data_IF_065323817477
#
_entry.id   IF_065323817477
#
_cell.length_a   1.000
_cell.length_b   1.000
_cell.length_c   1.000
_cell.angle_alpha   90.00
_cell.angle_beta   90.00
_cell.angle_gamma   90.00
#
_symmetry.space_group_name_H-M   'P 1'
#
loop_
_entity.id
_entity.type
_entity.pdbx_description
1 polymer ?
#
# COMPACT_ATOMS: atom_id res chain seq x y z
N UNK A 1 -22.71 -7.75 -46.58
CA UNK A 1 -21.66 -9.30 -46.21
C UNK A 1 -20.48 -8.50 -45.71
N UNK A 2 -20.31 -8.37 -44.41
CA UNK A 2 -19.42 -8.11 -43.89
C UNK A 2 -19.56 -8.25 -42.34
N UNK A 3 -19.23 -9.48 -41.38
CA UNK A 3 -19.79 -9.46 -40.02
C UNK A 3 -18.56 -9.52 -39.40
N UNK A 4 -18.35 -8.49 -38.47
CA UNK A 4 -17.56 -8.25 -37.01
C UNK A 4 -17.23 -9.24 -36.52
N UNK A 5 -15.77 -9.90 -36.62
CA UNK A 5 -15.15 -10.81 -35.84
C UNK A 5 -15.18 -10.12 -34.28
N UNK A 6 -15.72 -10.19 -33.32
CA UNK A 6 -15.91 -9.73 -31.88
C UNK A 6 -14.54 -11.05 -31.28
N UNK A 7 -13.19 -10.17 -31.19
CA UNK A 7 -12.04 -11.17 -30.53
C UNK A 7 -12.01 -11.26 -29.02
N UNK A 8 -13.39 -12.46 -28.64
CA UNK A 8 -13.27 -12.94 -27.25
C UNK A 8 -11.88 -13.37 -26.48
N UNK A 9 -10.79 -12.58 -26.08
CA UNK A 9 -9.55 -13.02 -25.09
C UNK A 9 -10.78 -13.67 -24.13
N UNK A 10 -10.86 -14.42 -24.10
CA UNK A 10 -10.72 -15.32 -22.60
C UNK A 10 -9.82 -14.96 -21.47
N UNK A 11 -9.62 -14.33 -20.66
CA UNK A 11 -9.30 -14.47 -19.48
C UNK A 11 -8.77 -15.61 -18.57
N UNK A 12 -7.66 -16.22 -19.36
CA UNK A 12 -7.46 -17.15 -18.59
C UNK A 12 -7.19 -16.83 -17.11
N UNK A 13 -7.56 -16.49 -16.25
CA UNK A 13 -7.56 -16.96 -14.85
C UNK A 13 -6.47 -18.07 -14.63
N UNK A 14 -5.41 -18.36 -13.72
CA UNK A 14 -4.59 -19.57 -13.51
C UNK A 14 -5.90 -20.09 -12.46
N UNK A 15 -6.60 -20.58 -12.94
CA UNK A 15 -8.36 -21.29 -11.97
C UNK A 15 -7.83 -22.82 -12.56
N UNK A 16 -6.90 -23.03 -11.30
CA UNK A 16 -7.01 -23.78 -10.54
C UNK A 16 -6.16 -24.05 -8.97
N UNK A 17 -6.84 -24.54 -7.80
CA UNK A 17 -6.06 -25.09 -6.66
C UNK A 17 -5.67 -26.58 -7.47
N UNK A 18 -4.27 -26.73 -8.04
CA UNK A 18 -4.23 -28.14 -8.76
C UNK A 18 -4.57 -29.34 -7.81
N UNK A 19 -5.84 -29.93 -7.86
CA UNK A 19 -6.53 -30.41 -7.17
C UNK A 19 -5.35 -31.53 -6.51
N UNK A 20 -4.38 -31.04 -5.75
CA UNK A 20 -2.84 -32.17 -5.00
C UNK A 20 -3.54 -32.62 -3.48
N UNK A 21 -4.76 -32.17 -3.36
CA UNK A 21 -5.48 -33.18 -2.29
C UNK A 21 -5.97 -33.96 -2.41
N UNK A 22 -6.05 -34.73 -3.15
CA UNK A 22 -6.22 -35.84 -4.19
C UNK A 22 -4.96 -36.88 -3.59
N UNK A 23 -3.89 -36.27 -4.23
CA UNK A 23 -2.60 -36.98 -4.61
C UNK A 23 -1.92 -37.02 -3.05
N UNK A 24 -2.42 -36.40 -1.87
CA UNK A 24 -1.57 -36.31 -0.69
C UNK A 24 -2.12 -37.34 0.45
N UNK A 25 -1.10 -38.01 0.56
CA UNK A 25 -1.11 -39.41 1.47
C UNK A 25 -1.38 -38.56 3.24
N UNK A 26 -1.97 -39.10 4.17
CA UNK A 26 -2.55 -39.07 5.95
C UNK A 26 -0.75 -38.85 5.96
N UNK A 27 -0.10 -39.86 5.82
CA UNK A 27 1.09 -39.59 6.89
C UNK A 27 1.81 -38.37 6.75
N UNK A 28 1.63 -37.38 5.31
CA UNK A 28 2.32 -36.27 5.22
C UNK A 28 1.78 -34.75 6.01
N UNK A 29 0.49 -35.05 6.21
CA UNK A 29 -0.16 -34.18 6.98
C UNK A 29 -0.03 -34.33 8.02
N UNK A 30 0.41 -35.98 8.81
CA UNK A 30 0.29 -36.46 10.29
C UNK A 30 1.87 -35.55 10.50
N UNK A 31 2.89 -35.76 9.50
CA UNK A 31 4.29 -35.04 9.89
C UNK A 31 4.26 -33.46 9.91
N UNK A 32 3.63 -33.05 9.22
CA UNK A 32 3.03 -31.49 9.03
C UNK A 32 2.94 -31.16 10.59
N UNK A 33 1.63 -31.75 10.73
CA UNK A 33 1.02 -31.67 12.38
C UNK A 33 1.97 -32.04 13.19
N UNK A 34 2.56 -32.60 13.28
CA UNK A 34 3.58 -33.35 14.76
C UNK A 34 4.94 -32.16 14.42
N UNK A 35 5.45 -31.30 13.24
CA UNK A 35 6.07 -30.33 13.42
C UNK A 35 5.89 -29.00 13.92
N UNK A 36 4.18 -29.01 13.58
CA UNK A 36 3.36 -28.06 14.01
C UNK A 36 3.35 -27.87 15.46
N UNK A 37 3.04 -29.20 15.90
CA UNK A 37 2.85 -29.51 17.62
C UNK A 37 4.25 -29.46 18.43
N UNK A 38 5.29 -29.75 17.84
CA UNK A 38 6.78 -29.72 18.20
C UNK A 38 7.28 -28.00 18.28
N UNK A 39 6.99 -27.18 17.15
CA UNK A 39 6.82 -25.63 17.53
C UNK A 39 6.35 -25.05 18.65
N UNK A 40 4.65 -25.15 18.58
CA UNK A 40 3.87 -25.03 19.58
C UNK A 40 4.32 -25.61 21.18
N UNK A 41 4.72 -26.69 21.84
CA UNK A 41 5.64 -27.42 22.38
C UNK A 41 7.15 -26.54 23.23
N UNK A 42 7.59 -25.79 22.08
CA UNK A 42 9.18 -25.46 22.02
C UNK A 42 8.13 -23.70 22.39
N UNK A 43 7.23 -23.23 22.61
CA UNK A 43 7.04 -22.01 22.42
C UNK A 43 6.48 -21.81 24.33
N UNK A 44 5.59 -22.87 24.17
CA UNK A 44 4.41 -23.10 25.48
C UNK A 44 4.88 -23.90 26.56
N UNK A 45 5.81 -25.35 26.27
CA UNK A 45 6.91 -26.03 27.08
C UNK A 45 5.91 -27.59 26.99
N UNK A 46 3.78 -27.48 27.26
CA UNK A 46 3.59 -28.82 27.04
C UNK A 46 2.59 -28.30 26.32
N UNK A 47 2.00 -29.74 25.14
CA UNK A 47 1.32 -29.71 24.40
C UNK A 47 -0.35 -30.27 25.04
N UNK A 48 -1.34 -29.30 25.54
CA UNK A 48 -2.71 -29.81 26.28
C UNK A 48 -3.18 -30.18 25.40
N UNK A 49 -4.31 -30.58 25.36
CA UNK A 49 -5.30 -30.37 24.85
C UNK A 49 -5.60 -29.53 23.87
N UNK A 50 -5.76 -28.63 24.64
CA UNK A 50 -5.79 -27.39 23.84
C UNK A 50 -5.01 -26.93 22.45
N UNK A 51 -4.02 -27.13 22.72
CA UNK A 51 -2.50 -26.36 22.29
C UNK A 51 -2.49 -27.57 21.15
N UNK A 52 -3.50 -28.83 21.33
CA UNK A 52 -3.11 -29.83 19.81
C UNK A 52 -4.73 -29.50 19.62
N UNK A 53 -5.43 -29.15 19.76
CA UNK A 53 -6.99 -28.31 18.59
C UNK A 53 -6.41 -27.33 17.68
N UNK A 54 -5.31 -26.26 18.46
CA UNK A 54 -4.83 -25.19 17.94
C UNK A 54 -4.11 -25.81 17.00
N UNK A 55 -2.86 -26.58 16.83
CA UNK A 55 -2.21 -27.25 16.16
C UNK A 55 -2.81 -27.95 14.74
N UNK A 56 -4.18 -28.44 14.91
CA UNK A 56 -4.97 -29.48 14.33
C UNK A 56 -5.85 -28.11 13.11
N UNK A 57 -6.20 -26.90 13.85
CA UNK A 57 -6.66 -26.10 13.51
C UNK A 57 -5.94 -25.24 12.07
N UNK A 58 -4.45 -24.87 12.73
CA UNK A 58 -3.45 -24.82 12.17
C UNK A 58 -3.25 -25.18 10.92
N UNK A 59 -3.27 -26.61 10.74
CA UNK A 59 -2.47 -27.55 10.00
C UNK A 59 -3.40 -27.52 8.69
N UNK A 60 -5.15 -27.63 9.25
CA UNK A 60 -6.50 -27.66 8.19
C UNK A 60 -6.31 -26.12 7.81
N UNK A 61 -5.99 -25.00 8.03
CA UNK A 61 -6.22 -24.03 7.05
C UNK A 61 -4.41 -23.90 6.52
N UNK A 62 -3.50 -24.30 6.99
CA UNK A 62 -2.03 -24.33 6.03
C UNK A 62 -2.52 -24.85 4.64
N UNK A 63 -2.95 -26.24 5.37
CA UNK A 63 -3.89 -27.39 4.16
C UNK A 63 -4.67 -26.74 2.96
N UNK A 64 -5.28 -26.20 3.20
CA UNK A 64 -6.87 -24.71 2.96
C UNK A 64 -6.15 -23.78 1.64
N UNK A 65 -5.10 -23.45 2.36
CA UNK A 65 -4.35 -21.93 1.90
C UNK A 65 -3.03 -22.73 0.91
N UNK A 66 -2.73 -23.16 0.79
CA UNK A 66 -1.50 -24.21 0.43
C UNK A 66 -2.03 -24.14 -1.26
N UNK A 67 -0.89 -23.94 -2.18
CA UNK A 67 -1.36 -23.72 -3.53
C UNK A 67 -1.13 -25.18 -4.07
N UNK A 68 0.11 -25.94 -3.46
CA UNK A 68 0.83 -26.96 -3.65
C UNK A 68 1.04 -27.96 -2.95
N UNK A 69 1.32 -29.39 -3.11
CA UNK A 69 1.28 -29.92 -2.54
C UNK A 69 2.78 -30.34 -1.47
N UNK A 70 3.45 -29.46 -2.67
CA UNK A 70 5.19 -29.29 -1.93
C UNK A 70 4.83 -27.88 -1.09
N UNK A 71 4.73 -27.14 -1.50
CA UNK A 71 4.52 -25.71 -0.90
C UNK A 71 3.49 -26.08 0.66
N UNK A 72 2.93 -27.31 1.07
CA UNK A 72 2.13 -27.30 2.30
C UNK A 72 3.30 -28.33 2.85
N UNK A 73 4.26 -29.38 2.03
CA UNK A 73 4.93 -30.04 2.90
C UNK A 73 6.50 -29.65 3.20
N UNK A 74 6.83 -28.42 2.85
CA UNK A 74 8.02 -27.50 2.79
C UNK A 74 8.01 -27.16 4.47
N UNK A 75 9.20 -28.21 5.01
CA UNK A 75 9.19 -27.84 6.32
C UNK A 75 10.50 -26.35 6.56
N UNK A 76 10.85 -25.83 5.69
CA UNK A 76 11.85 -24.77 5.58
C UNK A 76 10.54 -23.47 5.78
N UNK A 77 9.50 -23.72 5.29
CA UNK A 77 8.75 -22.22 5.20
C UNK A 77 7.83 -22.57 6.26
N UNK A 78 7.47 -24.10 6.42
CA UNK A 78 5.93 -24.19 7.75
C UNK A 78 6.29 -22.91 8.93
N UNK A 79 8.01 -22.74 9.18
CA UNK A 79 7.54 -21.45 10.37
C UNK A 79 7.17 -20.07 10.14
N UNK A 80 7.23 -19.62 9.12
CA UNK A 80 6.38 -18.80 8.39
C UNK A 80 5.51 -18.21 7.88
N UNK A 81 5.14 -19.39 7.54
CA UNK A 81 3.73 -19.96 7.13
C UNK A 81 3.04 -19.82 7.70
N UNK A 82 3.18 -20.88 9.08
CA UNK A 82 2.62 -20.99 10.87
C UNK A 82 2.89 -19.08 11.19
N UNK A 83 3.32 -18.25 10.89
CA UNK A 83 3.50 -17.15 11.90
C UNK A 83 2.65 -16.29 11.00
N UNK A 84 2.61 -16.13 9.41
CA UNK A 84 1.52 -15.24 9.13
C UNK A 84 0.22 -16.16 8.85
N UNK A 85 -0.08 -16.90 9.02
CA UNK A 85 -1.02 -17.61 9.45
C UNK A 85 -1.67 -16.96 10.88
N UNK A 86 -1.35 -17.12 11.86
CA UNK A 86 -0.99 -16.73 12.75
C UNK A 86 -1.66 -14.64 12.73
N UNK A 87 -0.70 -14.29 12.46
CA UNK A 87 -0.74 -12.62 12.04
C UNK A 87 -1.67 -11.96 11.60
N UNK A 88 -2.42 -13.12 10.41
CA UNK A 88 -3.33 -12.49 9.21
C UNK A 88 -4.69 -12.87 10.27
N UNK A 89 -4.68 -13.95 10.97
CA UNK A 89 -6.30 -14.26 12.07
C UNK A 89 -6.59 -13.64 12.88
N UNK A 90 -4.85 -12.73 13.28
CA UNK A 90 -5.16 -11.84 14.53
C UNK A 90 -5.84 -10.13 13.40
N UNK A 91 -4.89 -10.08 12.71
CA UNK A 91 -5.39 -8.93 11.93
C UNK A 91 -6.90 -9.12 10.84
N UNK A 92 -7.48 -9.84 11.17
CA UNK A 92 -8.84 -10.36 10.37
C UNK A 92 -9.74 -10.19 11.59
N UNK A 93 -9.76 -10.06 13.09
CA UNK A 93 -10.57 -9.62 13.76
C UNK A 93 -10.60 -8.28 14.17
N UNK A 94 -9.41 -7.55 13.53
CA UNK A 94 -9.50 -6.17 13.57
C UNK A 94 -10.32 -5.53 12.28
N UNK A 95 -10.43 -6.16 11.45
CA UNK A 95 -10.90 -5.78 10.17
C UNK A 95 -12.38 -4.90 9.97
N UNK A 96 -13.17 -5.06 11.09
CA UNK A 96 -14.54 -4.57 11.45
C UNK A 96 -14.14 -3.08 12.38
N UNK A 97 -12.96 -2.94 13.15
CA UNK A 97 -12.72 -2.21 13.89
C UNK A 97 -12.02 -1.16 12.85
N UNK A 98 -11.37 -1.17 11.77
CA UNK A 98 -10.51 -0.64 10.94
C UNK A 98 -11.47 0.28 10.22
N UNK A 99 -12.70 -0.99 9.84
CA UNK A 99 -13.82 -0.37 8.33
C UNK A 99 -14.56 0.64 9.17
N UNK A 100 -15.02 0.60 10.51
CA UNK A 100 -15.62 1.30 11.41
C UNK A 100 -14.85 2.77 11.36
N UNK A 101 -13.86 2.33 11.74
CA UNK A 101 -13.01 3.88 12.33
C UNK A 101 -12.59 4.56 10.59
N UNK A 102 -12.69 4.24 9.74
CA UNK A 102 -11.81 4.70 8.53
C UNK A 102 -13.42 5.24 7.98
N UNK A 103 -14.69 5.10 8.27
CA UNK A 103 -15.79 5.47 7.78
C UNK A 103 -16.30 6.65 9.07
N UNK A 104 -16.04 6.41 10.10
CA UNK A 104 -15.85 7.87 10.82
C UNK A 104 -14.96 8.76 10.19
N UNK A 105 -14.10 8.43 10.00
CA UNK A 105 -13.03 9.45 9.75
C UNK A 105 -13.53 10.20 8.37
N UNK A 106 -13.63 9.17 7.49
CA UNK A 106 -14.20 10.14 6.58
C UNK A 106 -15.85 11.15 6.52
N UNK A 107 -16.32 10.81 7.28
CA UNK A 107 -17.80 11.67 7.89
C UNK A 107 -17.25 12.20 8.49
N UNK A 108 -16.06 13.09 9.02
CA UNK A 108 -15.15 14.16 9.54
C UNK A 108 -14.99 15.22 8.60
N UNK A 109 -14.06 14.63 7.61
CA UNK A 109 -13.94 15.34 6.01
C UNK A 109 -15.08 16.15 5.66
N UNK A 110 -16.16 14.93 5.46
CA UNK A 110 -17.30 15.69 4.58
C UNK A 110 -18.57 16.48 5.15
N UNK A 111 -18.44 16.64 6.42
CA UNK A 111 -19.33 17.01 7.98
C UNK A 111 -18.64 19.33 7.61
N UNK A 112 -17.69 19.27 6.39
CA UNK A 112 -17.28 20.79 6.96
C UNK A 112 -17.81 21.40 5.20
N UNK A 113 -17.85 20.55 4.50
CA UNK A 113 -17.98 20.60 3.06
C UNK A 113 -19.50 20.87 3.13
N UNK A 114 -20.34 20.45 3.91
CA UNK A 114 -21.88 20.74 3.86
C UNK A 114 -22.57 21.34 4.66
N UNK A 115 -21.83 22.84 5.00
CA UNK A 115 -22.68 23.92 5.83
C UNK A 115 -22.21 25.62 4.86
N UNK A 116 -22.98 25.24 3.84
CA UNK A 116 -22.91 26.47 2.81
C UNK A 116 -24.85 26.32 2.56
N UNK A 117 -25.45 26.62 3.34
CA UNK A 117 -26.92 26.51 2.96
C UNK A 117 -27.59 28.63 3.94
N UNK A 118 -27.45 29.09 3.62
CA UNK A 118 -28.13 30.78 4.12
C UNK A 118 -27.64 31.16 5.35
N UNK A 119 -26.79 32.30 5.28
CA UNK A 119 -27.34 33.13 6.26
C UNK A 119 -26.97 34.68 5.55
N UNK A 120 -27.72 35.21 5.04
CA UNK A 120 -27.54 36.75 4.68
C UNK A 120 -27.43 37.56 6.05
N UNK A 121 -26.72 39.14 6.04
CA UNK A 121 -27.10 40.08 6.34
C UNK A 121 -25.81 40.15 7.96
N UNK A 122 -24.88 40.92 8.29
CA UNK A 122 -24.11 41.36 9.14
C UNK A 122 -23.27 42.25 8.61
N UNK A 123 -23.73 43.60 8.21
CA UNK A 123 -21.99 44.46 7.48
C UNK A 123 -21.45 44.82 8.38
N UNK A 124 -20.17 44.51 9.09
CA UNK A 124 -19.42 44.85 9.54
C UNK A 124 -18.16 45.53 8.40
N UNK A 125 -18.44 46.69 7.82
CA UNK A 125 -17.51 47.52 7.06
C UNK A 125 -16.15 47.85 7.85
N UNK A 126 -15.29 46.79 7.19
CA UNK A 126 -13.83 47.04 8.51
C UNK A 126 -13.04 48.08 6.95
N UNK A 127 -12.89 48.78 7.93
CA UNK A 127 -11.76 49.97 7.19
C UNK A 127 -11.00 49.13 6.84
N UNK A 128 -10.29 49.60 5.58
CA UNK A 128 -9.08 49.15 5.25
C UNK A 128 -8.26 50.48 5.25
N UNK A 129 -7.22 50.43 6.81
CA UNK A 129 -6.26 51.74 6.86
C UNK A 129 -5.27 50.69 5.88
N UNK A 130 -4.79 52.01 5.14
CA UNK A 130 -4.08 51.89 4.18
C UNK A 130 -3.06 52.63 4.83
N UNK A 131 -2.29 51.56 5.29
CA UNK A 131 -0.62 51.54 6.34
C UNK A 131 0.10 50.12 5.00
N UNK A 132 1.08 50.43 4.45
CA UNK A 132 1.85 49.56 3.79
C UNK A 132 2.64 49.19 4.72
N UNK A 133 2.49 47.77 5.34
CA UNK A 133 3.29 47.10 6.01
C UNK A 133 4.28 46.42 4.96
N UNK A 134 5.22 47.50 4.53
CA UNK A 134 6.59 47.10 3.43
C UNK A 134 7.37 45.74 3.92
N UNK A 135 6.63 44.22 3.91
CA UNK A 135 7.38 43.35 4.26
C UNK A 135 7.55 43.11 2.64
N UNK A 136 8.80 43.68 2.05
CA UNK A 136 9.26 43.10 0.51
C UNK A 136 9.39 41.84 0.15
N UNK A 137 8.37 41.54 -1.00
CA UNK A 137 8.17 40.09 -1.35
C UNK A 137 9.24 39.82 -2.18
N UNK A 138 10.64 40.45 -2.21
CA UNK A 138 11.77 40.50 -2.97
C UNK A 138 12.37 39.63 -3.29
N UNK A 139 12.37 38.08 -2.42
CA UNK A 139 12.25 36.96 -2.58
C UNK A 139 11.56 35.90 -3.45
N UNK A 140 9.90 36.24 -3.35
CA UNK A 140 8.84 35.60 -3.84
C UNK A 140 8.09 36.03 -5.27
N UNK A 141 8.46 37.43 -5.66
CA UNK A 141 7.98 37.80 -6.46
C UNK A 141 8.87 38.06 -7.45
N UNK A 142 8.13 37.55 -8.68
CA UNK A 142 8.70 37.04 -9.97
C UNK A 142 10.22 36.17 -10.25
N UNK A 143 10.92 35.67 -8.97
CA UNK A 143 11.82 34.80 -9.34
C UNK A 143 11.73 33.74 -9.31
N UNK A 144 10.66 33.06 -9.72
CA UNK A 144 10.45 31.91 -9.80
C UNK A 144 12.06 30.76 -10.16
N UNK A 145 12.49 30.96 -10.62
CA UNK A 145 13.90 29.95 -11.29
C UNK A 145 14.72 30.13 -10.27
N UNK A 146 15.27 31.17 -10.05
CA UNK A 146 16.05 31.03 -8.73
C UNK A 146 15.68 30.85 -7.24
N UNK A 147 14.48 30.58 -7.15
CA UNK A 147 14.04 29.89 -5.83
C UNK A 147 13.52 28.64 -6.13
N UNK A 148 13.01 27.98 -7.53
CA UNK A 148 13.60 26.37 -7.67
C UNK A 148 14.58 26.35 -7.64
N UNK A 149 15.83 26.73 -8.06
CA UNK A 149 17.10 26.43 -8.13
C UNK A 149 17.64 26.70 -6.56
N UNK A 150 17.06 27.26 -5.44
CA UNK A 150 17.47 27.11 -3.87
C UNK A 150 16.91 25.92 -3.57
N UNK A 151 15.17 26.08 -3.48
CA UNK A 151 14.59 25.05 -2.99
C UNK A 151 15.41 23.78 -3.37
N UNK A 152 15.87 23.07 -4.44
CA UNK A 152 16.21 22.37 -5.25
C UNK A 152 17.46 21.66 -4.38
N UNK A 153 18.21 22.67 -3.32
CA UNK A 153 18.97 22.16 -2.31
C UNK A 153 18.50 21.71 -1.23
N UNK A 154 16.97 22.21 -1.05
CA UNK A 154 16.65 21.92 0.29
C UNK A 154 15.32 20.59 0.64
N UNK A 155 14.95 19.82 1.62
CA UNK A 155 14.44 19.03 1.81
C UNK A 155 12.87 19.26 1.85
N UNK A 156 11.87 18.51 1.68
CA UNK A 156 10.40 18.65 1.43
C UNK A 156 10.44 19.55 2.96
N UNK A 157 10.89 18.68 3.95
CA UNK A 157 10.54 19.61 5.16
C UNK A 157 10.90 20.71 5.51
N UNK A 158 12.14 21.64 4.76
CA UNK A 158 12.45 22.65 5.33
C UNK A 158 11.91 23.71 4.07
N UNK A 159 11.77 23.58 2.89
CA UNK A 159 10.77 24.17 1.95
C UNK A 159 9.56 24.07 3.08
N UNK A 160 8.67 23.41 3.53
CA UNK A 160 7.68 23.50 4.09
C UNK A 160 7.47 24.51 5.78
N UNK A 161 8.75 24.05 6.25
CA UNK A 161 9.07 24.87 7.23
C UNK A 161 9.03 26.65 6.51
N UNK A 162 9.81 26.76 5.68
CA UNK A 162 9.79 28.10 5.35
C UNK A 162 8.22 28.27 4.48
N UNK A 163 7.66 27.43 4.25
CA UNK A 163 6.55 27.84 3.61
C UNK A 163 5.41 28.40 4.86
N UNK A 164 6.01 27.88 5.80
CA UNK A 164 5.05 28.47 7.09
C UNK A 164 4.99 30.12 7.81
N UNK A 165 6.35 30.37 7.19
CA UNK A 165 6.76 32.11 7.41
C UNK A 165 6.17 33.23 6.91
N UNK A 166 5.61 33.06 5.38
CA UNK A 166 4.37 33.91 4.91
C UNK A 166 3.13 33.05 4.17
N UNK A 167 2.47 33.75 4.15
CA UNK A 167 1.26 33.71 2.52
C UNK A 167 1.73 33.55 1.62
N UNK A 168 2.99 34.13 1.01
CA UNK A 168 3.32 33.99 -0.47
C UNK A 168 3.89 32.56 -0.60
N UNK A 169 4.93 32.20 0.22
CA UNK A 169 5.33 30.91 0.31
C UNK A 169 4.83 30.04 0.57
N UNK A 170 3.83 29.76 1.53
CA UNK A 170 2.74 28.75 1.29
C UNK A 170 1.95 28.63 0.35
N UNK A 171 2.14 29.46 -0.84
CA UNK A 171 1.06 29.34 -1.84
C UNK A 171 2.07 28.62 -3.21
N UNK A 172 3.50 29.31 -3.37
CA UNK A 172 4.08 29.06 -3.98
C UNK A 172 5.28 27.64 -3.61
N UNK A 173 5.99 27.95 -2.52
CA UNK A 173 6.65 26.92 -1.87
C UNK A 173 6.45 24.97 -2.30
N UNK A 174 5.23 25.05 -1.94
CA UNK A 174 4.57 23.52 -1.88
C UNK A 174 4.60 22.85 -3.49
N UNK A 175 4.54 24.00 -4.62
CA UNK A 175 4.70 23.11 -6.03
C UNK A 175 5.88 23.28 -6.46
N UNK A 176 6.88 23.36 -5.52
CA UNK A 176 8.55 23.35 -6.11
C UNK A 176 8.50 21.78 -5.56
N UNK A 177 8.20 21.36 -4.65
CA UNK A 177 8.34 19.74 -3.50
C UNK A 177 8.46 18.78 -4.46
N UNK A 178 9.40 18.29 -5.06
CA UNK A 178 9.21 17.07 -5.81
C UNK A 178 9.69 15.74 -4.82
N UNK A 179 10.21 15.58 -4.19
CA UNK A 179 10.61 14.17 -3.08
C UNK A 179 9.57 14.05 -1.88
N UNK A 180 9.24 13.87 -1.33
CA UNK A 180 8.56 13.76 0.18
C UNK A 180 8.95 12.28 0.66
N UNK A 181 9.54 12.20 1.73
CA UNK A 181 9.39 11.26 2.95
C UNK A 181 9.29 11.70 4.21
N UNK A 182 8.24 10.23 4.68
CA UNK A 182 7.49 11.11 5.61
C UNK A 182 7.23 9.52 6.70
N UNK A 183 7.45 9.40 7.77
CA UNK A 183 6.96 8.27 8.59
C UNK A 183 5.49 8.65 8.83
N UNK A 184 4.95 7.10 9.30
CA UNK A 184 3.33 7.16 9.66
C UNK A 184 3.24 7.87 11.22
N UNK A 185 3.89 7.57 11.84
CA UNK A 185 4.06 8.78 13.04
C UNK A 185 3.93 10.74 13.20
N UNK A 186 4.52 10.93 11.94
CA UNK A 186 4.35 12.59 11.25
C UNK A 186 3.16 12.52 10.52
N UNK A 187 2.96 11.58 9.68
CA UNK A 187 1.44 11.74 8.76
C UNK A 187 0.29 11.45 9.50
N UNK A 188 0.76 11.07 10.94
CA UNK A 188 -0.95 10.62 11.96
C UNK A 188 -0.88 11.91 12.39
N UNK A 189 0.31 12.71 12.56
CA UNK A 189 -0.30 14.30 13.54
C UNK A 189 -1.13 15.14 12.72
N UNK A 190 -1.12 14.69 11.06
CA UNK A 190 -1.84 16.00 9.99
C UNK A 190 -3.80 15.14 10.35
N UNK A 191 -4.13 16.14 10.66
CA UNK A 191 -5.23 16.27 10.55
C UNK A 191 -6.52 15.66 9.19
N UNK A 192 -7.43 14.83 9.64
CA UNK A 192 -7.95 14.23 8.54
C UNK A 192 -8.64 15.34 7.30
N UNK A 193 -8.96 15.99 7.56
CA UNK A 193 -9.22 17.48 6.24
C UNK A 193 -8.04 17.70 5.38
N UNK A 194 -6.40 17.68 6.34
CA UNK A 194 -5.33 17.65 5.35
C UNK A 194 -4.87 16.75 4.94
N UNK A 195 -5.25 15.49 5.34
CA UNK A 195 -4.90 14.12 4.76
C UNK A 195 -5.34 14.14 3.26
N UNK A 196 -7.27 14.31 3.45
CA UNK A 196 -7.54 14.19 2.13
C UNK A 196 -7.39 15.25 1.11
N UNK A 197 -6.60 16.51 1.24
CA UNK A 197 -6.24 17.32 0.23
C UNK A 197 -4.51 17.20 0.13
N UNK A 198 -3.43 16.26 0.62
CA UNK A 198 -2.20 16.49 0.71
C UNK A 198 -1.90 16.72 -0.48
N UNK A 199 -2.06 15.47 -1.05
CA UNK A 199 -1.51 15.39 -2.83
C UNK A 199 -1.93 16.78 -3.62
N UNK A 200 -2.88 17.55 -3.30
CA UNK A 200 -3.54 18.50 -4.19
C UNK A 200 -2.61 19.73 -4.23
N UNK A 201 -1.67 19.49 -2.81
CA UNK A 201 -0.53 20.63 -2.78
C UNK A 201 0.86 20.69 -3.34
N UNK A 202 0.59 19.59 -3.91
CA UNK A 202 2.00 19.13 -4.00
C UNK A 202 1.70 18.43 -5.83
N UNK A 203 1.45 19.01 -6.37
CA UNK A 203 1.04 19.10 -8.26
C UNK A 203 2.44 18.67 -8.96
N UNK A 204 3.66 18.89 -8.84
CA UNK A 204 5.03 18.38 -9.08
C UNK A 204 5.64 17.46 -8.63
N UNK A 205 5.01 16.16 -7.62
CA UNK A 205 5.17 15.57 -7.01
C UNK A 205 5.72 14.53 -7.96
N UNK A 206 6.83 14.07 -8.19
CA UNK A 206 7.76 12.58 -8.60
C UNK A 206 7.87 11.60 -7.40
N UNK A 207 8.31 12.10 -5.96
CA UNK A 207 8.69 11.05 -5.25
C UNK A 207 7.90 10.68 -4.03
N UNK A 208 7.00 9.87 -3.75
CA UNK A 208 6.64 10.28 -2.33
C UNK A 208 6.84 8.49 -1.53
N UNK A 209 7.09 8.84 -0.68
CA UNK A 209 7.94 7.68 0.17
C UNK A 209 6.95 7.87 1.66
N UNK A 210 6.12 6.74 2.38
CA UNK A 210 5.67 6.64 3.28
C UNK A 210 6.45 5.57 3.87
N UNK A 211 6.67 5.78 5.26
CA UNK A 211 7.78 4.60 5.74
C UNK A 211 7.12 4.61 7.68
N UNK A 212 6.96 3.18 7.57
CA UNK A 212 6.07 3.00 9.67
C UNK A 212 7.51 2.66 9.81
N UNK A 213 8.95 2.71 9.94
CA UNK A 213 9.63 2.12 10.47
C UNK A 213 10.14 3.24 11.57
N UNK A 214 10.77 3.05 12.62
CA UNK A 214 11.22 4.04 13.31
C UNK A 214 12.66 3.82 13.70
N UNK A 215 12.91 2.35 13.92
CA UNK A 215 14.64 2.19 14.15
C UNK A 215 14.72 0.47 14.26
N UNK A 216 14.48 0.54 12.81
CA UNK A 216 14.46 -1.15 12.74
C UNK A 216 13.63 -2.00 13.33
N UNK A 217 12.61 -1.77 14.08
CA UNK A 217 11.77 -2.94 15.08
C UNK A 217 11.20 -3.21 13.75
N UNK A 218 10.64 -4.89 13.92
CA UNK A 218 9.41 -5.29 13.14
C UNK A 218 8.28 -4.90 13.83
N UNK A 219 6.81 -4.87 13.36
CA UNK A 219 5.58 -4.27 13.57
C UNK A 219 5.10 -4.77 15.51
N UNK A 220 5.17 -4.39 15.94
CA UNK A 220 4.52 -4.68 17.14
C UNK A 220 3.06 -5.25 17.10
N UNK A 221 2.52 -6.15 16.68
CA UNK A 221 1.60 -7.04 16.41
C UNK A 221 0.42 -7.27 17.69
N UNK A 222 1.37 -6.51 18.92
CA UNK A 222 0.19 -6.61 20.11
C UNK A 222 -0.50 -5.15 20.25
N UNK A 223 -0.28 -4.14 20.01
CA UNK A 223 -1.41 -2.92 19.84
C UNK A 223 -1.61 -2.13 18.65
N UNK A 224 -2.81 -3.17 18.82
CA UNK A 224 -4.32 -3.21 18.01
C UNK A 224 -4.57 -2.09 17.89
N UNK A 225 -4.08 -0.76 18.75
CA UNK A 225 -5.03 0.21 18.15
C UNK A 225 -4.19 0.85 17.18
N UNK A 226 -2.75 0.92 17.45
CA UNK A 226 -1.80 1.55 16.19
C UNK A 226 -1.71 0.65 15.13
N UNK A 227 -2.14 -0.48 14.90
CA UNK A 227 -2.24 -0.89 13.43
C UNK A 227 -3.96 -0.69 13.39
N UNK A 228 -4.54 -0.66 13.61
CA UNK A 228 -6.22 0.01 13.25
C UNK A 228 -5.65 1.47 12.94
N UNK A 229 -5.17 1.99 12.88
CA UNK A 229 -4.73 3.09 13.16
C UNK A 229 -3.85 3.82 11.98
N UNK A 230 -2.98 2.78 12.15
CA UNK A 230 -2.13 2.68 10.35
C UNK A 230 -2.94 2.13 9.42
N UNK A 231 -3.23 1.85 9.28
CA UNK A 231 -4.20 0.80 8.20
C UNK A 231 -5.24 2.41 7.59
N UNK A 232 -6.17 2.82 9.08
CA UNK A 232 -6.95 4.23 8.34
C UNK A 232 -5.78 5.23 7.57
N UNK A 233 -4.80 5.64 8.85
CA UNK A 233 -4.18 6.11 7.58
C UNK A 233 -3.57 5.77 6.34
N UNK A 234 -3.45 4.63 5.71
CA UNK A 234 -3.00 4.59 5.12
C UNK A 234 -4.16 4.40 4.02
N UNK A 235 -5.38 4.38 3.65
CA UNK A 235 -6.52 4.01 3.67
C UNK A 235 -6.83 5.37 3.61
N UNK A 236 -6.83 6.73 4.13
CA UNK A 236 -6.40 8.04 3.65
C UNK A 236 -6.38 8.66 2.61
N UNK A 237 -4.92 8.47 3.07
CA UNK A 237 -3.54 8.62 2.21
C UNK A 237 -4.16 8.24 0.55
N UNK A 238 -4.67 6.63 0.53
CA UNK A 238 -4.73 6.25 -0.90
C UNK A 238 -6.50 6.73 -1.11
N UNK A 239 -7.25 7.50 -0.42
CA UNK A 239 -8.22 7.99 -0.79
C UNK A 239 -7.79 9.78 -1.58
N UNK A 240 -7.29 10.06 -0.64
CA UNK A 240 -6.52 11.57 -1.50
C UNK A 240 -5.82 11.54 -2.52
N UNK A 241 -5.08 10.24 -2.72
CA UNK A 241 -3.96 9.89 -3.93
C UNK A 241 -5.06 9.64 -5.42
N UNK A 242 -6.38 8.81 -4.62
CA UNK A 242 -7.25 8.67 -6.18
C UNK A 242 -8.32 10.22 -6.18
N UNK A 243 -7.95 10.99 -5.73
CA UNK A 243 -8.53 12.36 -5.64
C UNK A 243 -7.19 13.36 -6.59
N UNK A 244 -6.38 12.97 -6.70
CA UNK A 244 -5.25 13.67 -7.29
C UNK A 244 -4.79 13.39 -8.46
N UNK A 245 -4.26 14.49 -9.44
CA UNK A 245 -3.30 14.30 -10.56
C UNK A 245 -1.93 14.76 -10.61
N UNK A 246 -1.24 13.08 -10.41
CA UNK A 246 0.22 13.24 -10.14
C UNK A 246 0.99 13.41 -11.46
N UNK A 247 0.97 13.90 -12.66
CA UNK A 247 1.44 13.41 -13.94
C UNK A 247 3.27 12.84 -13.72
N UNK A 248 3.66 13.47 -12.59
CA UNK A 248 5.24 13.81 -12.53
C UNK A 248 5.52 12.07 -11.75
N UNK A 249 4.38 11.94 -10.92
CA UNK A 249 5.12 10.44 -10.34
C UNK A 249 5.73 9.74 -10.66
N UNK A 250 6.69 9.46 -10.08
CA UNK A 250 7.46 8.45 -10.47
C UNK A 250 8.07 7.32 -10.01
N UNK A 251 7.63 7.49 -8.48
CA UNK A 251 8.51 6.53 -7.34
C UNK A 251 7.11 6.90 -6.19
N UNK A 252 6.61 5.63 -5.96
CA UNK A 252 5.48 5.59 -4.99
C UNK A 252 6.19 4.49 -4.05
N UNK A 253 6.26 4.61 -2.85
CA UNK A 253 6.92 3.65 -1.44
C UNK A 253 5.55 3.62 -0.20
N UNK A 254 5.09 2.72 -0.29
CA UNK A 254 4.49 2.60 1.39
C UNK A 254 4.82 1.11 1.70
N UNK A 255 5.91 1.37 2.74
CA UNK A 255 6.86 0.43 3.17
C UNK A 255 6.96 0.53 5.04
N UNK A 256 6.50 -1.04 5.68
CA UNK A 256 5.95 -1.17 7.09
C UNK A 256 4.82 -0.12 7.17
N UNK A 257 4.35 0.31 6.00
CA UNK A 257 2.81 1.17 6.67
C UNK A 257 1.74 0.85 7.62
N UNK A 258 1.04 -0.61 6.77
CA UNK A 258 -0.10 -1.35 6.69
C UNK A 258 0.24 -2.62 7.66
N UNK A 259 -0.46 -3.26 7.59
CA UNK A 259 -0.66 -4.88 7.67
C UNK A 259 -2.08 -5.40 7.10
N UNK A 260 -2.32 -6.09 6.38
CA UNK A 260 -3.06 -6.93 5.86
C UNK A 260 -3.76 -8.48 6.76
N UNK A 261 -4.91 -8.29 6.81
CA UNK A 261 -5.64 -9.62 7.34
C UNK A 261 -5.66 -10.72 6.38
N UNK A 262 -6.82 -11.38 6.73
CA UNK A 262 -7.37 -12.40 5.74
C UNK A 262 -7.63 -11.92 4.42
N UNK A 263 -7.87 -10.69 4.17
CA UNK A 263 -8.47 -9.90 3.15
C UNK A 263 -7.52 -8.66 2.96
N UNK A 264 -6.65 -8.76 1.84
CA UNK A 264 -5.75 -7.78 1.63
C UNK A 264 -6.54 -6.43 1.22
N UNK A 265 -7.32 -5.65 1.73
CA UNK A 265 -8.28 -4.75 1.66
C UNK A 265 -7.09 -3.60 1.29
N UNK A 266 -6.53 -3.27 1.71
CA UNK A 266 -5.45 -1.62 1.40
C UNK A 266 -4.84 -1.96 0.07
N UNK A 267 -3.97 -3.21 0.22
CA UNK A 267 -3.54 -3.45 -1.12
C UNK A 267 -4.46 -3.73 -2.64
N UNK A 268 -5.59 -3.88 -2.45
CA UNK A 268 -7.32 -3.53 -2.89
C UNK A 268 -6.98 -2.98 -3.66
N UNK A 269 -7.42 -1.46 -2.91
CA UNK A 269 -7.04 -0.16 -2.85
C UNK A 269 -6.12 0.54 -3.73
N UNK A 270 -4.63 0.00 -3.20
CA UNK A 270 -3.88 0.49 -4.37
C UNK A 270 -3.90 -0.04 -5.64
N UNK A 271 -4.13 -1.36 -6.31
CA UNK A 271 -4.66 -1.80 -7.04
C UNK A 271 -5.70 -1.20 -7.64
N UNK A 272 -6.66 -0.65 -6.98
CA UNK A 272 -7.76 0.15 -7.59
C UNK A 272 -7.36 1.61 -8.06
N UNK A 273 -6.40 2.49 -7.55
CA UNK A 273 -6.23 3.72 -7.60
C UNK A 273 -4.84 3.64 -8.39
N UNK A 274 -4.21 2.36 -8.75
CA UNK A 274 -3.62 2.36 -9.79
C UNK A 274 -4.46 1.73 -11.37
N UNK A 275 -5.29 1.08 -11.54
CA UNK A 275 -5.76 0.82 -12.29
C UNK A 275 -6.85 1.60 -12.83
N UNK A 276 -6.81 2.90 -12.10
CA UNK A 276 -8.33 4.09 -12.29
C UNK A 276 -8.28 4.18 -13.94
N UNK A 277 -9.07 4.67 -14.66
CA UNK A 277 -9.43 4.82 -15.91
C UNK A 277 -8.47 6.18 -16.51
N UNK A 278 -7.93 6.45 -15.43
CA UNK A 278 -7.10 7.79 -16.04
C UNK A 278 -5.40 7.07 -15.76
N UNK A 279 -4.92 7.88 -16.85
CA UNK A 279 -3.48 7.70 -16.22
C UNK A 279 -3.30 8.86 -15.45
N UNK A 280 -3.23 8.54 -14.18
CA UNK A 280 -2.60 9.98 -12.95
C UNK A 280 -1.86 9.46 -13.02
N UNK A 281 -0.80 8.43 -13.31
CA UNK A 281 0.64 8.22 -12.87
C UNK A 281 1.25 7.37 -13.89
N UNK A 282 1.27 8.63 -15.34
CA UNK A 282 2.04 8.51 -16.23
C UNK A 282 3.31 7.95 -16.47
N UNK A 283 4.17 8.51 -15.18
CA UNK A 283 5.32 8.24 -15.51
C UNK A 283 6.04 7.12 -14.26
N UNK A 284 4.90 6.53 -13.51
CA UNK A 284 5.20 5.52 -12.66
C UNK A 284 5.88 4.75 -13.02
N UNK A 285 7.23 4.60 -12.46
CA UNK A 285 8.65 3.44 -12.83
C UNK A 285 8.95 2.60 -11.21
N UNK A 286 8.74 2.86 -10.47
CA UNK A 286 8.95 2.31 -9.01
C UNK A 286 7.53 2.31 -7.99
N UNK A 287 7.34 1.00 -7.70
CA UNK A 287 6.44 0.77 -6.35
C UNK A 287 6.87 0.35 -5.70
N UNK A 288 7.17 0.27 -4.40
CA UNK A 288 7.31 -0.13 -3.48
C UNK A 288 6.29 -0.44 -1.93
N UNK A 289 6.24 -1.70 -1.74
CA UNK A 289 5.07 -2.27 -0.92
C UNK A 289 5.72 -2.87 0.32
N UNK A 290 6.43 -3.24 0.62
CA UNK A 290 8.05 -3.67 1.37
C UNK A 290 7.25 -3.96 2.87
N UNK A 291 7.04 -4.94 3.30
CA UNK A 291 6.56 -5.35 4.35
C UNK A 291 5.76 -5.07 5.29
N UNK A 292 4.33 -5.35 4.45
CA UNK A 292 2.95 -4.76 4.79
C UNK A 292 2.06 -5.91 4.72
N UNK A 293 2.29 -7.14 5.42
CA UNK A 293 1.96 -8.81 5.42
C UNK A 293 1.13 -9.11 4.16
N UNK A 294 1.14 -8.52 3.01
CA UNK A 294 0.49 -8.41 1.75
C UNK A 294 0.70 -10.30 1.37
N UNK A 295 -0.14 -11.02 1.05
CA UNK A 295 -0.84 -12.08 0.36
C UNK A 295 -1.03 -12.75 -0.96
N UNK A 296 -0.97 -13.39 -1.51
CA UNK A 296 -1.50 -14.10 -2.56
C UNK A 296 -2.78 -13.41 -3.44
N UNK A 297 -3.60 -13.46 -2.32
CA UNK A 297 -4.97 -12.75 -2.87
C UNK A 297 -4.93 -10.94 -3.50
N UNK A 298 -3.80 -10.38 -2.31
CA UNK A 298 -3.11 -9.36 -2.67
C UNK A 298 -2.57 -9.10 -4.04
N UNK A 299 -1.48 -10.12 -3.81
CA UNK A 299 -0.76 -9.72 -5.58
C UNK A 299 -1.48 -10.45 -6.58
N UNK A 300 -2.52 -11.03 -6.68
CA UNK A 300 -3.52 -11.21 -7.67
C UNK A 300 -4.25 -9.71 -8.12
N UNK A 301 -4.38 -9.12 -7.36
CA UNK A 301 -5.54 -7.45 -7.13
C UNK A 301 -4.07 -6.92 -7.76
N UNK A 302 -2.99 -6.80 -7.47
CA UNK A 302 -2.06 -6.09 -7.84
C UNK A 302 -2.27 -6.30 -9.78
N UNK A 303 -1.69 -7.73 -9.77
CA UNK A 303 -1.21 -8.18 -11.19
C UNK A 303 -2.78 -7.88 -11.61
N UNK A 304 -3.93 -7.94 -11.76
CA UNK A 304 -4.93 -7.54 -12.53
C UNK A 304 -5.10 -6.37 -12.72
N UNK A 305 -4.73 -5.27 -11.74
CA UNK A 305 -4.06 -3.80 -11.91
C UNK A 305 -3.19 -3.52 -13.13
N UNK A 306 -2.12 -4.18 -13.29
CA UNK A 306 -1.29 -3.98 -14.15
C UNK A 306 -0.93 -4.77 -15.41
N UNK A 307 -1.85 -6.03 -15.29
CA UNK A 307 -2.08 -6.64 -16.45
C UNK A 307 -2.39 -6.18 -17.66
N UNK A 308 -3.88 -5.56 -17.20
CA UNK A 308 -4.52 -4.97 -18.30
C UNK A 308 -3.93 -3.98 -18.88
N UNK A 309 -4.60 -3.92 -20.26
CA UNK A 309 -3.92 -3.17 -21.60
C UNK A 309 -4.06 -1.46 -21.30
N UNK A 310 -3.58 -0.83 -20.91
CA UNK A 310 -3.70 0.72 -21.06
C UNK A 310 -3.24 1.08 -22.40
N UNK A 311 -4.23 1.93 -22.65
CA UNK A 311 -3.84 2.57 -24.22
C UNK A 311 -2.77 3.72 -23.14
N UNK A 312 -1.56 3.29 -24.07
CA UNK A 312 -0.50 3.65 -23.41
C UNK A 312 0.50 3.40 -22.67
N UNK A 313 0.16 2.10 -22.31
CA UNK A 313 1.59 1.00 -21.68
C UNK A 313 1.93 1.19 -20.40
N UNK A 314 2.22 0.40 -19.66
CA UNK A 314 2.96 0.67 -17.96
C UNK A 314 4.18 0.64 -18.29
N UNK A 315 4.53 2.25 -17.44
CA UNK A 315 6.15 2.29 -17.32
C UNK A 315 6.92 1.90 -16.02
N UNK A 316 6.22 1.25 -15.48
CA UNK A 316 6.59 0.30 -14.27
C UNK A 316 7.54 -0.50 -14.49
N UNK A 317 9.32 -0.48 -13.91
CA UNK A 317 10.48 -0.98 -13.68
C UNK A 317 10.74 -1.20 -13.09
N UNK A 318 10.08 -1.19 -11.70
CA UNK A 318 10.33 -1.71 -10.43
C UNK A 318 8.92 -2.25 -9.98
N UNK A 319 8.81 -3.30 -9.05
CA UNK A 319 7.67 -3.50 -8.20
C UNK A 319 8.45 -4.61 -6.82
N UNK A 320 8.82 -3.89 -6.10
CA UNK A 320 9.20 -4.52 -4.98
C UNK A 320 8.19 -4.70 -3.68
N UNK A 321 8.40 -6.00 -3.51
CA UNK A 321 6.94 -7.06 -2.67
C UNK A 321 7.74 -7.44 -1.73
N UNK A 322 9.11 -7.14 -1.00
CA UNK A 322 9.61 -7.58 -0.36
C UNK A 322 9.67 -7.84 1.06
N UNK A 323 9.74 -8.86 1.96
CA UNK A 323 8.95 -8.94 3.15
C UNK A 323 7.78 -9.11 3.86
N UNK A 324 6.70 -9.43 2.66
CA UNK A 324 5.50 -9.92 2.39
C UNK A 324 5.05 -11.44 3.08
N UNK A 325 3.79 -11.74 2.76
CA UNK A 325 3.84 -13.24 2.71
C UNK A 325 3.06 -13.65 1.89
N UNK A 326 3.93 -13.81 0.93
CA UNK A 326 3.71 -14.11 -0.61
C UNK A 326 4.29 -15.75 -0.80
N UNK A 327 3.12 -16.35 -1.09
CA UNK A 327 3.14 -17.85 -1.30
C UNK A 327 3.49 -18.44 -2.44
N UNK A 328 3.60 -19.49 -3.28
CA UNK A 328 3.61 -19.93 -4.29
C UNK A 328 2.87 -19.50 -5.42
N UNK A 329 1.37 -19.20 -5.05
CA UNK A 329 0.22 -18.80 -6.30
C UNK A 329 0.85 -17.20 -6.32
N UNK A 330 1.22 -16.63 -5.23
CA UNK A 330 1.65 -15.11 -5.49
C UNK A 330 2.99 -14.86 -6.69
N UNK A 331 3.89 -15.92 -6.14
CA UNK A 331 5.10 -16.01 -6.82
C UNK A 331 4.76 -16.21 -9.02
N UNK A 332 4.29 -17.42 -8.98
CA UNK A 332 3.91 -17.55 -10.21
C UNK A 332 2.91 -16.84 -11.30
N UNK A 333 2.28 -15.75 -9.80
CA UNK A 333 1.19 -14.58 -10.87
C UNK A 333 2.50 -13.62 -11.20
N UNK A 334 3.25 -12.86 -10.12
CA UNK A 334 4.18 -12.63 -10.42
C UNK A 334 5.51 -12.36 -11.79
N UNK A 335 5.66 -13.94 -12.14
CA UNK A 335 6.59 -14.59 -12.68
C UNK A 335 5.88 -14.34 -14.35
N UNK A 336 4.37 -14.51 -14.16
CA UNK A 336 3.54 -14.33 -15.45
C UNK A 336 3.77 -12.96 -15.57
N UNK A 337 3.30 -12.04 -14.92
CA UNK A 337 3.43 -10.40 -15.17
C UNK A 337 5.05 -10.16 -15.37
N UNK A 338 6.19 -10.46 -15.38
CA UNK A 338 7.11 -10.25 -15.81
C UNK A 338 7.28 -10.72 -17.20
N UNK A 339 6.81 -12.05 -17.76
CA UNK A 339 7.05 -12.37 -18.42
C UNK A 339 5.76 -12.01 -19.57
N UNK A 340 4.71 -11.33 -19.28
CA UNK A 340 3.90 -10.34 -19.86
C UNK A 340 4.31 -9.29 -20.61
N UNK A 341 5.34 -8.21 -19.08
CA UNK A 341 5.71 -7.34 -19.47
C UNK A 341 6.97 -7.41 -20.79
N UNK A 342 7.72 -8.63 -20.59
CA UNK A 342 9.01 -9.17 -21.66
C UNK A 342 8.17 -8.93 -23.04
N UNK A 343 7.04 -9.36 -23.33
CA UNK A 343 6.03 -9.92 -24.59
C UNK A 343 5.90 -8.51 -25.26
N UNK A 344 5.92 -7.43 -23.91
CA UNK A 344 5.19 -5.75 -24.91
C UNK A 344 6.60 -4.95 -24.79
N UNK A 345 8.27 -5.73 -24.78
CA UNK A 345 9.54 -5.06 -24.96
C UNK A 345 10.15 -4.36 -23.71
N UNK A 346 8.86 -4.47 -22.63
CA UNK A 346 9.26 -3.27 -21.37
C UNK A 346 9.99 -4.61 -19.95
N UNK A 347 11.17 -3.89 -19.39
CA UNK A 347 11.61 -4.81 -18.62
C UNK A 347 11.07 -4.42 -17.01
N UNK A 348 10.12 -5.10 -16.24
CA UNK A 348 9.56 -5.06 -15.29
C UNK A 348 10.41 -6.30 -14.06
N UNK A 349 11.86 -5.30 -13.20
CA UNK A 349 11.85 -6.10 -12.55
C UNK A 349 10.91 -6.49 -10.62
N UNK A 350 10.71 -7.39 -10.44
CA UNK A 350 10.00 -8.17 -9.51
C UNK A 350 10.44 -8.69 -7.93
N UNK A 351 10.87 -7.25 -7.37
CA UNK A 351 11.95 -8.14 -5.84
C UNK A 351 10.56 -8.80 -5.37
N UNK A 352 10.70 -10.20 -4.85
CA UNK A 352 9.63 -10.69 -3.68
C UNK A 352 10.76 -11.45 -2.81
N UNK A 353 11.86 -10.94 -2.43
CA UNK A 353 12.99 -11.85 -1.42
C UNK A 353 12.46 -11.30 0.00
N UNK A 354 12.75 -12.55 0.89
CA UNK A 354 12.08 -12.33 1.95
C UNK A 354 10.80 -12.70 2.44
N UNK A 355 9.96 -13.10 1.43
CA UNK A 355 8.59 -13.59 1.62
C UNK A 355 8.07 -14.81 2.27
N UNK A 356 7.28 -15.99 2.14
CA UNK A 356 6.83 -16.97 2.48
C UNK A 356 8.02 -18.19 1.59
N UNK A 357 8.11 -17.86 0.42
CA UNK A 357 9.22 -19.14 -0.21
C UNK A 357 10.63 -18.15 -0.28
N UNK A 358 11.62 -18.83 -0.05
CA UNK A 358 12.81 -18.38 -0.28
C UNK A 358 13.36 -18.63 -1.32
N UNK A 359 12.86 -17.79 -2.69
CA UNK A 359 13.50 -17.88 -3.54
C UNK A 359 13.86 -16.21 -3.83
N UNK A 360 14.70 -16.04 -4.74
CA UNK A 360 15.84 -14.89 -5.62
C UNK A 360 14.85 -14.05 -6.39
N UNK A 361 15.23 -12.59 -6.26
CA UNK A 361 14.24 -11.74 -7.00
C UNK A 361 13.68 -12.72 -8.13
N UNK A 362 12.98 -11.96 -9.29
CA UNK A 362 12.41 -12.39 -10.35
C UNK A 362 12.62 -11.48 -11.29
N UNK A 363 13.47 -11.48 -12.07
CA UNK A 363 13.75 -10.89 -13.15
C UNK A 363 13.06 -10.66 -14.88
#
# INVERSE_FOLDING_TARGET
>A
MSTSVASTWTTVRPATKQNWHSAIDLSARRSVLLHILLLLKSKYGKVDTKISYIGRRAELALYSQAFSAWEYRNPQTLSRRLHSLVVKLHLNNLATSEDAAFEMEQSLSRKRKSSSTGNEVGKRARYESTENAVSSPLFFDGNRDLLENVCSFLEAREILQCAATCTLAANQLPQIVKTIEVTTVSMMKLTPTTRSTFFQRFPNLESFSLTGRMQAQQFNFQDEQTLVARNVLVRSVLHALSNAQLPRLAVFSLNFCYSEGLKDHVTSQIASVLAGPSNKFPKLHTLSLVGNCISDDGVLDLYDAMALPRDGGSHLALLDLSQNFIGERGHVQMQELVTQFAACDASLIVNVMNNLLTTNPIQ
#
